data_IF_918020464121
#
_entry.id   IF_918020464121
#
_cell.length_a   1.000
_cell.length_b   1.000
_cell.length_c   1.000
_cell.angle_alpha   90.00
_cell.angle_beta   90.00
_cell.angle_gamma   90.00
#
_symmetry.space_group_name_H-M   'P 1'
#
loop_
_entity.id
_entity.type
_entity.pdbx_description
1 polymer ?
#
# COMPACT_ATOMS: atom_id res chain seq x y z
N UNK A 1 9.34 21.56 28.56
CA UNK A 1 9.20 20.19 28.15
C UNK A 1 8.70 19.89 27.26
N UNK A 2 8.47 20.19 25.50
CA UNK A 2 7.44 19.16 24.53
C UNK A 2 8.43 17.58 24.64
N UNK A 3 7.33 16.57 25.06
CA UNK A 3 8.01 15.58 24.62
C UNK A 3 7.22 15.20 22.95
N UNK A 4 8.52 14.97 22.69
CA UNK A 4 8.46 14.26 20.78
C UNK A 4 7.98 13.24 20.88
N UNK A 5 6.78 12.29 20.93
CA UNK A 5 6.51 11.27 21.24
C UNK A 5 7.16 10.92 19.44
N UNK A 6 7.60 10.29 18.63
CA UNK A 6 7.78 9.43 17.40
C UNK A 6 7.07 8.98 17.31
N UNK A 7 6.14 8.63 16.34
CA UNK A 7 5.64 8.11 16.42
C UNK A 7 5.65 6.95 15.23
N UNK A 8 5.71 5.57 15.26
CA UNK A 8 6.59 4.51 14.36
C UNK A 8 5.37 4.46 13.38
N UNK A 9 6.00 5.10 11.89
CA UNK A 9 5.60 4.23 11.03
C UNK A 9 5.78 2.36 10.72
N UNK A 10 4.00 2.86 10.28
CA UNK A 10 4.32 1.06 9.89
C UNK A 10 4.30 0.95 8.22
N UNK A 11 4.37 0.01 7.89
CA UNK A 11 4.22 -0.87 6.46
C UNK A 11 4.47 -2.34 6.03
N UNK A 12 3.87 -3.18 4.78
CA UNK A 12 3.69 -4.27 5.04
C UNK A 12 4.32 -4.92 3.47
N UNK A 13 4.43 -5.93 3.29
CA UNK A 13 4.52 -6.34 2.59
C UNK A 13 3.95 -7.66 1.64
N UNK A 14 3.04 -7.38 0.60
CA UNK A 14 2.17 -8.42 0.06
C UNK A 14 2.61 -9.09 -1.15
N UNK A 15 2.36 -10.63 -1.04
CA UNK A 15 2.56 -11.93 -2.19
C UNK A 15 1.58 -12.26 -2.61
N UNK A 16 1.14 -11.74 -3.50
CA UNK A 16 -0.04 -12.30 -4.32
C UNK A 16 0.55 -13.78 -5.25
N UNK A 17 -0.65 -14.22 -5.42
CA UNK A 17 -0.43 -15.57 -6.47
C UNK A 17 0.09 -14.99 -8.07
N UNK A 18 0.46 -15.94 -8.75
CA UNK A 18 0.70 -15.55 -10.10
C UNK A 18 -0.43 -15.16 -10.77
N UNK A 19 -0.16 -13.87 -11.42
CA UNK A 19 -1.26 -13.82 -12.53
C UNK A 19 -2.51 -12.56 -11.75
N UNK A 20 -1.93 -12.27 -10.28
CA UNK A 20 -2.56 -11.32 -9.57
C UNK A 20 -1.75 -9.64 -9.79
N UNK A 21 -2.49 -8.98 -9.75
CA UNK A 21 -1.94 -7.24 -9.63
C UNK A 21 -3.08 -6.74 -9.25
N UNK A 22 -2.71 -5.62 -8.78
CA UNK A 22 -2.95 -4.64 -7.96
C UNK A 22 -4.80 -3.90 -8.85
N UNK A 23 -5.78 -4.11 -8.75
CA UNK A 23 -6.96 -3.97 -9.58
C UNK A 23 -6.74 -2.24 -9.60
N UNK A 24 -7.44 -2.04 -10.79
CA UNK A 24 -6.97 -0.40 -11.38
C UNK A 24 -8.22 0.19 -10.73
N UNK A 25 -7.78 1.69 -10.95
CA UNK A 25 -8.39 2.60 -9.86
C UNK A 25 -10.20 2.80 -10.11
N UNK A 26 -10.03 2.29 -11.48
CA UNK A 26 -11.40 2.79 -12.22
C UNK A 26 -12.96 1.39 -11.39
N UNK A 27 -11.99 0.24 -11.20
CA UNK A 27 -12.69 -0.98 -10.87
C UNK A 27 -12.78 -1.07 -9.33
N UNK A 28 -12.54 0.17 -8.38
CA UNK A 28 -12.65 0.14 -6.98
C UNK A 28 -13.46 1.12 -6.83
N UNK A 29 -14.48 0.36 -6.23
CA UNK A 29 -15.48 1.42 -5.44
C UNK A 29 -15.50 2.22 -5.13
N UNK A 30 -16.07 3.52 -4.35
CA UNK A 30 -15.74 4.81 -3.95
C UNK A 30 -14.93 4.52 -2.48
N UNK A 31 -16.20 3.79 -1.80
CA UNK A 31 -15.76 3.53 -0.39
C UNK A 31 -14.80 2.93 -0.20
N UNK A 32 -14.24 2.07 -0.99
CA UNK A 32 -12.82 1.19 -0.73
C UNK A 32 -11.92 2.25 -1.16
N UNK A 33 -11.80 3.09 -2.35
CA UNK A 33 -11.17 4.29 -2.59
C UNK A 33 -10.65 5.59 -1.15
N UNK A 34 -11.28 5.49 -0.80
CA UNK A 34 -11.41 6.30 0.58
C UNK A 34 -10.55 5.53 1.27
N UNK A 35 -10.91 4.18 1.52
CA UNK A 35 -10.28 3.59 2.86
C UNK A 35 -8.34 3.06 2.16
N UNK A 36 -8.35 3.49 0.82
CA UNK A 36 -6.91 3.02 0.03
C UNK A 36 -6.31 4.41 0.41
N UNK A 37 -7.21 5.27 0.14
CA UNK A 37 -6.44 6.88 -0.40
C UNK A 37 -4.92 7.26 -0.09
N UNK A 38 -4.69 7.14 1.31
CA UNK A 38 -2.96 7.23 1.89
C UNK A 38 -2.12 6.41 1.46
N UNK A 39 -2.43 4.95 1.22
CA UNK A 39 -1.55 4.04 0.65
C UNK A 39 -0.66 4.02 -0.51
N UNK A 40 0.41 4.12 -0.55
CA UNK A 40 1.41 4.09 -1.36
C UNK A 40 1.61 2.47 -1.99
N UNK A 41 1.33 1.97 -2.95
CA UNK A 41 1.72 0.50 -3.43
C UNK A 41 2.98 0.82 -4.52
N UNK A 42 3.56 0.27 -4.10
CA UNK A 42 5.16 0.18 -5.01
C UNK A 42 5.36 -1.48 -5.78
N UNK A 43 5.67 -1.46 -6.56
CA UNK A 43 6.21 -2.67 -7.26
C UNK A 43 7.37 -2.80 -6.59
N UNK A 44 7.75 -4.66 -5.94
CA UNK A 44 8.65 -4.80 -5.90
C UNK A 44 9.64 -4.57 -6.47
N UNK A 45 9.40 -5.26 -7.99
CA UNK A 45 10.43 -5.29 -9.05
C UNK A 45 9.14 -5.07 -10.28
N UNK A 46 10.04 -4.07 -11.49
CA UNK A 46 9.35 -4.00 -12.34
C UNK A 46 8.59 -5.03 -13.33
N UNK A 47 9.07 -6.36 -13.18
CA UNK A 47 8.37 -7.59 -13.78
C UNK A 47 7.61 -8.31 -13.14
N UNK A 48 7.51 -7.81 -11.70
CA UNK A 48 6.79 -8.56 -10.52
C UNK A 48 5.35 -7.91 -10.04
N UNK A 49 4.63 -7.71 -10.65
CA UNK A 49 3.13 -7.41 -10.68
C UNK A 49 2.92 -7.84 -9.23
N UNK A 50 3.10 -9.05 -9.52
CA UNK A 50 2.17 -9.88 -7.47
C UNK A 50 2.71 -9.26 -6.61
N UNK A 51 3.87 -8.47 -6.62
CA UNK A 51 4.39 -8.35 -4.74
C UNK A 51 4.61 -6.80 -4.32
N UNK A 52 3.86 -6.64 -3.98
CA UNK A 52 3.55 -5.24 -3.36
C UNK A 52 4.09 -4.83 -2.01
N UNK A 53 5.04 -3.42 -2.01
CA UNK A 53 5.11 -3.14 -0.97
C UNK A 53 4.34 -1.64 -0.64
N UNK A 54 3.70 -1.86 0.66
CA UNK A 54 2.68 -0.21 0.89
C UNK A 54 3.33 -0.01 2.28
N UNK A 55 3.30 0.96 2.08
CA UNK A 55 4.03 2.46 3.33
C UNK A 55 4.96 3.31 3.13
N UNK A 56 5.72 4.09 3.77
CA UNK A 56 5.14 3.86 5.07
C UNK A 56 3.96 4.87 5.59
N UNK A 57 2.90 4.75 6.38
CA UNK A 57 2.02 5.12 7.07
C UNK A 57 2.23 5.53 8.49
N UNK A 58 2.21 6.65 8.92
CA UNK A 58 2.22 7.39 9.99
C UNK A 58 1.07 6.84 11.09
#
# INVERSE_FOLDING_TARGET
MIWHVQTLNVGAVLILPEGFELAPPDRISPKMKEKIGNLSFQNYRPTKKNILVIGPVP
#
